data_IF_387088839671
#
_entry.id   IF_387088839671
#
_cell.length_a   1.000
_cell.length_b   1.000
_cell.length_c   1.000
_cell.angle_alpha   90.00
_cell.angle_beta   90.00
_cell.angle_gamma   90.00
#
_symmetry.space_group_name_H-M   'P 1'
#
loop_
_entity.id
_entity.type
_entity.pdbx_description
1 polymer ?
#
# COMPACT_ATOMS: atom_id res chain seq x y z
N UNK A 1 4.23 -1.38 -26.71
CA UNK A 1 3.47 -2.01 -28.42
C UNK A 1 3.62 -3.60 -28.02
N UNK A 2 2.23 -4.18 -26.83
CA UNK A 2 2.02 -5.23 -26.21
C UNK A 2 1.24 -6.11 -27.27
N UNK A 3 0.41 -5.31 -28.21
CA UNK A 3 -0.88 -6.34 -28.76
C UNK A 3 -0.66 -6.45 -30.01
N UNK A 4 0.75 -6.25 -30.93
CA UNK A 4 1.03 -6.87 -32.42
C UNK A 4 1.65 -7.75 -32.53
N UNK A 5 0.95 -8.96 -33.05
CA UNK A 5 1.25 -10.23 -33.32
C UNK A 5 0.23 -10.71 -34.28
N UNK A 6 0.14 -10.66 -35.32
CA UNK A 6 -0.98 -10.77 -36.70
C UNK A 6 -0.47 -11.88 -37.75
N UNK A 7 -1.44 -12.61 -37.91
CA UNK A 7 -1.04 -14.13 -38.86
C UNK A 7 -0.85 -13.98 -39.77
N UNK A 8 0.82 -13.65 -40.38
CA UNK A 8 1.74 -13.03 -41.79
C UNK A 8 2.96 -12.83 -41.35
N UNK A 9 3.49 -13.97 -40.91
CA UNK A 9 5.25 -13.92 -41.76
C UNK A 9 5.94 -12.56 -42.05
N UNK A 10 6.06 -11.61 -41.41
CA UNK A 10 6.79 -10.42 -41.48
C UNK A 10 6.71 -9.70 -40.51
N UNK A 11 8.53 -10.25 -40.08
CA UNK A 11 9.49 -9.42 -39.21
C UNK A 11 9.09 -8.09 -39.47
N UNK A 12 8.65 -7.11 -38.65
CA UNK A 12 8.77 -6.01 -38.09
C UNK A 12 9.41 -6.31 -36.50
N UNK A 13 10.78 -6.22 -36.37
CA UNK A 13 11.58 -5.83 -35.43
C UNK A 13 11.46 -4.79 -34.61
N UNK A 14 10.29 -4.00 -34.13
CA UNK A 14 10.76 -3.06 -33.18
C UNK A 14 10.79 -3.72 -31.79
N UNK A 15 11.56 -2.89 -30.85
CA UNK A 15 11.85 -2.99 -29.57
C UNK A 15 10.96 -3.73 -28.35
N UNK A 16 9.38 -4.23 -28.77
CA UNK A 16 8.41 -3.88 -27.89
C UNK A 16 8.03 -5.25 -27.43
N UNK A 17 8.60 -5.33 -25.54
CA UNK A 17 7.81 -6.46 -25.15
C UNK A 17 6.74 -6.63 -25.89
N UNK A 18 6.24 -7.78 -26.21
CA UNK A 18 4.60 -7.92 -26.59
C UNK A 18 4.61 -9.20 -26.14
N UNK A 19 2.88 -9.66 -25.98
CA UNK A 19 2.06 -10.81 -25.34
C UNK A 19 1.57 -11.48 -26.78
N UNK A 20 2.06 -12.60 -26.82
CA UNK A 20 1.93 -13.49 -28.46
C UNK A 20 0.05 -13.73 -27.94
N UNK A 21 -0.43 -14.00 -29.48
CA UNK A 21 -1.87 -14.94 -29.06
C UNK A 21 -1.72 -16.09 -29.01
N UNK A 22 -0.58 -16.94 -29.52
CA UNK A 22 -1.06 -18.30 -28.44
C UNK A 22 0.11 -17.85 -26.95
N UNK A 23 -1.02 -19.19 -25.99
CA UNK A 23 -0.25 -20.11 -25.33
C UNK A 23 1.43 -19.75 -25.28
N UNK A 24 1.71 -19.14 -24.27
CA UNK A 24 3.46 -18.95 -24.10
C UNK A 24 3.77 -19.99 -22.84
N UNK A 25 4.79 -21.14 -22.71
CA UNK A 25 5.35 -21.57 -21.60
C UNK A 25 5.33 -21.32 -20.29
N UNK A 26 4.46 -21.15 -19.22
CA UNK A 26 5.24 -20.32 -18.11
C UNK A 26 6.74 -20.51 -17.68
N UNK A 27 7.02 -21.55 -17.84
CA UNK A 27 8.40 -22.18 -17.87
C UNK A 27 9.64 -21.60 -18.76
N UNK A 28 9.20 -20.51 -19.59
CA UNK A 28 9.94 -19.91 -20.62
C UNK A 28 10.52 -18.71 -19.91
N UNK A 29 11.10 -18.56 -19.21
CA UNK A 29 11.94 -17.32 -18.10
C UNK A 29 12.50 -16.56 -18.96
N UNK A 30 13.17 -16.97 -20.41
CA UNK A 30 13.80 -16.30 -20.90
C UNK A 30 12.77 -15.19 -21.76
N UNK A 31 11.31 -15.44 -21.95
CA UNK A 31 10.21 -14.55 -22.41
C UNK A 31 9.84 -13.63 -21.65
N UNK A 32 9.64 -14.24 -20.07
CA UNK A 32 8.89 -13.38 -19.34
C UNK A 32 10.16 -12.16 -18.53
N UNK A 33 11.09 -12.70 -18.20
CA UNK A 33 12.23 -11.83 -18.03
C UNK A 33 12.39 -10.68 -18.05
N UNK A 34 11.86 -10.63 -19.84
CA UNK A 34 11.84 -9.49 -20.56
C UNK A 34 10.86 -7.91 -19.94
N UNK A 35 9.87 -8.23 -19.25
CA UNK A 35 9.18 -7.44 -19.33
C UNK A 35 9.44 -7.00 -18.03
N UNK A 36 10.64 -7.44 -17.12
CA UNK A 36 10.95 -6.69 -15.71
C UNK A 36 12.55 -6.79 -15.69
N UNK A 37 13.34 -7.19 -16.71
CA UNK A 37 14.70 -6.86 -17.01
C UNK A 37 15.45 -5.47 -17.28
N UNK A 38 14.29 -4.30 -17.90
CA UNK A 38 14.63 -3.27 -18.56
C UNK A 38 14.58 -2.17 -17.03
N UNK A 39 15.72 -1.93 -16.47
CA UNK A 39 16.04 -1.69 -15.08
C UNK A 39 15.40 0.13 -15.12
N UNK A 40 15.42 0.73 -16.22
CA UNK A 40 15.64 1.84 -16.47
C UNK A 40 14.14 2.93 -16.71
N UNK A 41 13.20 1.82 -16.57
CA UNK A 41 11.25 2.23 -17.45
C UNK A 41 10.91 2.92 -15.74
N UNK A 42 10.75 4.04 -16.05
CA UNK A 42 9.92 4.92 -15.29
C UNK A 42 8.33 4.44 -15.23
N UNK A 43 7.29 4.88 -14.10
CA UNK A 43 5.96 4.69 -14.67
C UNK A 43 5.66 5.28 -15.68
N UNK A 44 6.12 6.50 -15.96
CA UNK A 44 5.48 7.17 -17.22
C UNK A 44 5.56 6.39 -18.30
N UNK A 45 7.17 5.66 -18.69
CA UNK A 45 7.70 4.47 -19.53
C UNK A 45 6.63 3.10 -19.57
N UNK A 46 6.74 2.87 -18.07
CA UNK A 46 5.65 1.77 -18.51
C UNK A 46 4.01 1.84 -19.18
N UNK A 47 3.42 3.25 -18.55
CA UNK A 47 2.36 3.92 -19.13
C UNK A 47 1.83 4.05 -20.42
N UNK A 48 3.49 4.13 -20.74
CA UNK A 48 3.56 4.40 -22.18
C UNK A 48 3.52 3.66 -23.39
N UNK A 49 4.78 2.36 -23.03
CA UNK A 49 5.03 1.46 -23.52
C UNK A 49 3.81 -0.12 -23.44
N UNK A 50 2.99 0.17 -22.54
CA UNK A 50 1.89 -0.42 -22.06
C UNK A 50 0.22 -0.03 -22.32
N UNK A 51 -0.12 0.47 -23.64
CA UNK A 51 -1.43 1.34 -23.95
C UNK A 51 -2.56 0.37 -23.23
N UNK A 52 -3.46 1.01 -22.61
CA UNK A 52 -4.85 0.74 -22.41
C UNK A 52 -5.38 -0.43 -22.97
N UNK A 53 -5.28 -0.34 -24.34
CA UNK A 53 -6.41 -0.81 -25.23
C UNK A 53 -5.83 -2.39 -25.26
N UNK A 54 -4.37 -2.40 -25.30
CA UNK A 54 -3.28 -3.62 -25.48
C UNK A 54 -3.12 -4.40 -24.50
N UNK A 55 -3.88 -3.96 -23.14
CA UNK A 55 -3.78 -5.13 -22.11
C UNK A 55 -5.58 -5.31 -22.08
N UNK A 56 -6.49 -5.31 -22.54
CA UNK A 56 -7.70 -5.00 -23.06
C UNK A 56 -7.89 -6.29 -23.55
N UNK A 57 -6.88 -6.20 -25.21
CA UNK A 57 -6.92 -7.37 -26.26
C UNK A 57 -5.90 -8.24 -25.59
N UNK A 58 -5.12 -8.39 -25.06
CA UNK A 58 -4.38 -8.92 -24.31
C UNK A 58 -5.76 -10.15 -23.37
N UNK A 59 -6.13 -9.50 -22.40
CA UNK A 59 -7.26 -10.07 -21.58
C UNK A 59 -7.92 -10.75 -22.54
N UNK A 60 -8.53 -9.91 -23.55
CA UNK A 60 -9.64 -11.12 -24.67
C UNK A 60 -9.14 -11.87 -25.28
N UNK A 61 -8.03 -11.79 -26.07
CA UNK A 61 -7.14 -12.70 -26.97
C UNK A 61 -6.44 -13.79 -26.29
N UNK A 62 -5.95 -13.52 -24.95
CA UNK A 62 -4.96 -13.87 -24.35
C UNK A 62 -4.71 -14.18 -22.91
N UNK A 63 -6.10 -15.04 -22.38
CA UNK A 63 -6.15 -14.43 -21.03
C UNK A 63 -5.26 -15.15 -20.04
N UNK A 64 -4.75 -16.80 -20.83
CA UNK A 64 -3.46 -17.58 -19.92
C UNK A 64 -2.37 -16.84 -19.99
N UNK A 65 -2.01 -15.81 -20.94
CA UNK A 65 -1.00 -15.29 -21.05
C UNK A 65 -0.58 -14.14 -20.19
N UNK A 66 -1.95 -13.01 -19.66
CA UNK A 66 -2.09 -12.70 -19.31
C UNK A 66 -2.11 -13.30 -17.47
N UNK A 67 -2.87 -13.82 -17.18
CA UNK A 67 -2.58 -15.03 -15.96
C UNK A 67 -1.19 -15.33 -15.33
N UNK A 68 -0.44 -15.61 -16.32
CA UNK A 68 0.71 -16.29 -16.23
C UNK A 68 1.78 -14.59 -16.02
N UNK A 69 1.40 -13.81 -16.80
CA UNK A 69 2.44 -12.94 -16.47
C UNK A 69 2.59 -12.03 -15.14
N UNK A 70 1.10 -12.01 -14.56
CA UNK A 70 0.05 -12.01 -13.00
C UNK A 70 1.07 -12.75 -12.24
N UNK A 71 1.07 -13.42 -12.18
CA UNK A 71 1.60 -14.64 -11.39
C UNK A 71 2.90 -14.56 -11.59
N UNK A 72 3.54 -14.49 -12.65
CA UNK A 72 5.51 -14.27 -12.95
C UNK A 72 5.65 -13.03 -11.98
N UNK A 73 4.90 -11.87 -12.06
CA UNK A 73 5.41 -10.39 -11.31
C UNK A 73 5.21 -10.50 -9.95
N UNK A 74 3.82 -11.60 -9.18
CA UNK A 74 3.90 -11.64 -8.19
C UNK A 74 4.88 -12.37 -7.38
N UNK A 75 5.47 -13.58 -8.25
CA UNK A 75 6.39 -14.20 -8.07
C UNK A 75 7.92 -13.81 -7.81
N UNK A 76 8.26 -12.92 -8.60
CA UNK A 76 9.15 -11.82 -8.10
C UNK A 76 9.28 -10.97 -7.27
N UNK A 77 8.00 -10.27 -6.38
CA UNK A 77 7.91 -9.33 -5.68
C UNK A 77 7.86 -10.42 -4.36
N UNK A 78 7.69 -11.92 -4.11
CA UNK A 78 7.80 -12.94 -3.39
C UNK A 78 8.96 -12.94 -3.66
N UNK A 79 9.68 -13.22 -4.51
CA UNK A 79 11.49 -13.62 -4.52
C UNK A 79 12.28 -12.33 -3.74
N UNK A 80 11.97 -11.11 -4.31
CA UNK A 80 12.31 -9.99 -4.05
C UNK A 80 12.13 -9.70 -2.41
N UNK A 81 11.18 -10.31 -1.63
CA UNK A 81 10.56 -10.19 0.10
C UNK A 81 11.60 -11.38 0.72
N UNK A 82 11.62 -12.30 0.31
CA UNK A 82 12.16 -13.46 0.62
C UNK A 82 13.79 -13.50 0.56
N UNK A 83 14.68 -12.61 -0.09
CA UNK A 83 15.67 -12.52 -1.05
C UNK A 83 16.36 -11.32 -0.18
N UNK A 84 15.61 -10.16 0.07
CA UNK A 84 15.72 -8.77 0.78
C UNK A 84 16.52 -7.64 0.21
N UNK A 85 16.24 -7.88 -1.00
CA UNK A 85 16.42 -6.89 -2.34
C UNK A 85 18.20 -6.79 -2.40
N UNK A 86 19.29 -7.86 -1.99
CA UNK A 86 20.24 -7.56 -2.10
C UNK A 86 21.18 -6.77 -2.99
N UNK A 87 20.72 -6.91 -4.36
CA UNK A 87 21.81 -6.71 -5.42
C UNK A 87 20.40 -5.32 -5.74
N UNK A 88 20.97 -4.48 -6.33
CA UNK A 88 20.77 -3.86 -6.97
C UNK A 88 19.10 -4.02 -8.48
N UNK A 89 19.66 -4.93 -8.79
CA UNK A 89 19.11 -5.99 -9.74
C UNK A 89 17.80 -6.53 -9.33
N UNK A 90 17.84 -6.87 -8.41
CA UNK A 90 16.58 -7.08 -7.81
C UNK A 90 15.69 -6.47 -7.48
N UNK A 91 16.02 -5.24 -6.58
CA UNK A 91 15.51 -4.12 -6.28
C UNK A 91 14.62 -3.13 -7.54
N UNK A 92 15.32 -3.23 -8.63
CA UNK A 92 14.71 -2.58 -10.31
C UNK A 92 13.85 -3.79 -10.42
N UNK A 93 14.49 -4.90 -10.40
CA UNK A 93 13.15 -6.10 -10.96
C UNK A 93 11.57 -6.02 -9.98
N UNK A 94 12.02 -5.55 -8.39
CA UNK A 94 10.56 -5.40 -7.45
C UNK A 94 9.87 -4.58 -8.18
N UNK A 95 10.79 -3.11 -8.73
CA UNK A 95 9.96 -1.64 -8.90
C UNK A 95 9.34 -1.85 -10.52
N UNK A 96 10.09 -2.61 -11.24
CA UNK A 96 9.21 -2.68 -12.75
C UNK A 96 8.07 -3.71 -12.61
N UNK A 97 8.09 -5.23 -11.65
CA UNK A 97 7.02 -5.54 -11.44
C UNK A 97 5.99 -5.26 -10.77
N UNK A 98 6.31 -4.02 -9.23
CA UNK A 98 5.41 -3.19 -9.13
C UNK A 98 4.61 -2.35 -9.93
N UNK A 99 5.20 -1.56 -10.86
CA UNK A 99 4.50 -0.40 -12.15
C UNK A 99 3.88 -1.41 -12.86
N UNK A 100 4.20 -2.54 -13.20
CA UNK A 100 3.27 -3.67 -14.31
C UNK A 100 2.26 -3.81 -13.36
N UNK A 101 2.32 -4.04 -12.32
CA UNK A 101 1.23 -4.37 -11.52
C UNK A 101 0.12 -3.51 -11.57
N UNK A 102 0.83 -2.09 -11.16
CA UNK A 102 -0.05 -1.16 -11.02
C UNK A 102 -0.97 -0.52 -12.15
N UNK A 103 -0.45 -0.95 -13.10
CA UNK A 103 -0.85 -0.56 -14.70
C UNK A 103 -1.66 -1.64 -14.64
N UNK A 104 -1.87 -3.06 -14.76
CA UNK A 104 -2.73 -4.29 -15.57
C UNK A 104 -3.49 -4.05 -15.09
N UNK A 105 -3.64 -3.99 -13.03
CA UNK A 105 -4.79 -4.24 -12.00
C UNK A 105 -5.72 -3.87 -12.43
N UNK A 106 -6.25 -2.50 -13.43
CA UNK A 106 -7.29 -1.79 -12.93
C UNK A 106 -8.30 -2.51 -14.09
N UNK A 107 -7.42 -3.30 -15.40
CA UNK A 107 -8.20 -3.82 -16.23
C UNK A 107 -8.29 -5.56 -15.96
N UNK A 108 -7.86 -6.12 -14.94
CA UNK A 108 -8.35 -6.88 -14.72
C UNK A 108 -9.34 -6.73 -14.13
N UNK A 109 -9.48 -5.67 -12.51
CA UNK A 109 -11.13 -5.52 -12.32
C UNK A 109 -11.85 -5.13 -13.28
N UNK A 110 -12.35 -4.61 -14.37
CA UNK A 110 -12.78 -4.23 -15.09
C UNK A 110 -13.80 -5.57 -15.92
N UNK A 111 -13.51 -6.79 -15.67
CA UNK A 111 -14.11 -7.78 -16.35
C UNK A 111 -14.27 -8.68 -15.12
N UNK A 112 -15.30 -9.00 -15.48
CA UNK A 112 -16.70 -9.94 -14.16
C UNK A 112 -15.67 -11.24 -14.66
N UNK A 113 -15.40 -11.90 -15.82
CA UNK A 113 -14.68 -13.19 -15.69
C UNK A 113 -13.34 -13.38 -15.07
N UNK A 114 -12.97 -12.20 -14.53
CA UNK A 114 -11.51 -12.37 -13.74
C UNK A 114 -11.65 -12.12 -12.33
N UNK A 115 -13.14 -11.83 -11.74
CA UNK A 115 -13.87 -11.87 -10.56
C UNK A 115 -13.10 -12.94 -9.36
N UNK A 116 -12.32 -12.98 -8.53
CA UNK A 116 -11.60 -14.00 -8.05
C UNK A 116 -10.30 -14.69 -8.50
N UNK A 117 -9.57 -14.21 -9.66
CA UNK A 117 -8.40 -15.02 -10.37
C UNK A 117 -7.43 -14.60 -9.27
N UNK A 118 -7.40 -13.73 -8.44
CA UNK A 118 -6.38 -13.40 -7.01
C UNK A 118 -6.55 -13.89 -6.38
N UNK A 119 -8.10 -14.21 -5.99
CA UNK A 119 -8.21 -14.76 -4.40
C UNK A 119 -8.25 -16.62 -4.67
N UNK A 120 -7.91 -16.82 -6.01
CA UNK A 120 -7.78 -18.61 -6.23
C UNK A 120 -6.50 -18.96 -5.64
N UNK A 121 -6.18 -19.84 -5.85
CA UNK A 121 -4.84 -20.81 -5.26
C UNK A 121 -4.46 -21.07 -6.54
N UNK A 122 -2.93 -20.90 -7.16
CA UNK A 122 -2.66 -21.67 -8.31
C UNK A 122 -2.01 -22.92 -8.00
N UNK A 123 -2.79 -24.11 -8.76
CA UNK A 123 -2.28 -25.43 -8.79
C UNK A 123 -0.14 -25.62 -9.17
N UNK A 124 0.15 -25.70 -8.67
CA UNK A 124 1.65 -25.84 -8.33
C UNK A 124 2.32 -24.81 -8.77
N UNK A 125 2.37 -23.87 -7.86
CA UNK A 125 3.36 -22.89 -7.32
C UNK A 125 4.07 -23.19 -5.97
N UNK A 126 3.64 -24.81 -5.50
CA UNK A 126 4.92 -25.19 -4.81
C UNK A 126 5.70 -26.13 -5.85
N UNK A 127 7.20 -25.26 -5.71
CA UNK A 127 8.58 -25.85 -6.26
C UNK A 127 8.50 -26.88 -6.06
N UNK A 128 8.38 -28.57 -6.86
CA UNK A 128 8.63 -29.57 -6.78
C UNK A 128 7.54 -30.62 -6.14
N UNK A 129 6.96 -31.47 -6.96
CA UNK A 129 6.70 -32.88 -6.84
C UNK A 129 5.81 -33.06 -5.04
N UNK A 130 5.67 -32.73 -4.33
CA UNK A 130 4.87 -33.15 -3.03
C UNK A 130 3.49 -33.07 -3.38
N UNK A 131 2.53 -33.75 -3.10
CA UNK A 131 1.19 -34.19 -3.53
C UNK A 131 0.33 -33.28 -2.00
N UNK A 132 1.24 -33.06 -1.19
CA UNK A 132 0.98 -32.78 0.16
C UNK A 132 0.91 -30.82 0.45
N UNK A 133 1.55 -30.21 -0.36
CA UNK A 133 1.80 -28.96 -0.97
C UNK A 133 0.44 -28.05 -1.13
N UNK A 134 -0.06 -28.37 -1.93
CA UNK A 134 -1.62 -28.12 -2.64
C UNK A 134 -2.69 -27.70 -1.75
N UNK A 135 -2.61 -28.78 -0.29
CA UNK A 135 -3.64 -27.91 0.48
C UNK A 135 -3.56 -26.94 0.95
N UNK A 136 -2.04 -26.59 1.44
CA UNK A 136 -1.52 -25.22 1.66
C UNK A 136 -1.70 -24.21 1.02
N UNK A 137 -2.02 -24.17 -0.28
CA UNK A 137 -1.89 -22.96 -1.36
C UNK A 137 -2.11 -22.05 -0.96
N UNK A 138 -1.65 -20.57 -0.85
CA UNK A 138 -2.10 -19.50 -0.68
C UNK A 138 -2.38 -18.62 -1.67
N UNK A 139 -3.62 -17.94 -1.59
CA UNK A 139 -4.00 -17.21 -2.67
C UNK A 139 -3.10 -16.05 -3.07
N UNK A 140 -3.26 -15.37 -4.69
CA UNK A 140 -2.38 -14.77 -5.50
C UNK A 140 -1.90 -13.50 -4.57
N UNK A 141 -3.69 -12.82 -4.22
CA UNK A 141 -4.04 -11.63 -3.87
C UNK A 141 -3.16 -11.86 -2.18
N UNK A 142 -3.08 -12.64 -1.39
CA UNK A 142 -2.69 -12.94 -0.08
C UNK A 142 -1.25 -12.87 -0.15
N UNK A 143 -0.63 -13.37 -1.26
CA UNK A 143 1.39 -13.28 -1.33
C UNK A 143 1.51 -12.54 -1.95
N UNK A 144 0.60 -11.18 -3.03
CA UNK A 144 0.91 -10.07 -3.27
C UNK A 144 1.39 -9.34 -1.95
N UNK A 145 0.35 -9.32 -0.83
CA UNK A 145 -0.42 -7.98 0.06
C UNK A 145 1.12 -8.23 0.86
N UNK A 146 1.30 -9.64 1.37
CA UNK A 146 2.52 -10.16 2.29
C UNK A 146 3.54 -9.70 1.54
N UNK A 147 3.92 -9.80 0.68
CA UNK A 147 5.25 -9.43 0.14
C UNK A 147 5.77 -8.18 -0.10
N UNK A 148 4.20 -7.01 -0.26
CA UNK A 148 4.21 -5.82 -0.19
C UNK A 148 4.99 -5.30 0.76
N UNK A 149 3.75 -6.14 2.01
CA UNK A 149 4.14 -5.72 3.33
C UNK A 149 5.73 -6.42 3.88
N UNK A 150 6.49 -7.24 3.19
CA UNK A 150 7.35 -7.40 3.93
C UNK A 150 8.68 -6.36 2.98
N UNK A 151 7.99 -6.08 1.86
CA UNK A 151 8.98 -5.19 1.13
C UNK A 151 9.46 -3.66 1.46
N UNK A 152 8.19 -3.41 2.11
CA UNK A 152 7.91 -2.07 2.95
C UNK A 152 9.05 -1.77 4.30
N UNK A 153 9.60 -3.00 4.63
CA UNK A 153 10.10 -3.17 6.03
C UNK A 153 11.90 -3.95 5.44
N UNK A 154 11.44 -3.71 4.01
CA UNK A 154 13.20 -4.54 3.58
C UNK A 154 14.31 -3.42 3.77
N UNK A 155 15.54 -3.92 4.95
CA UNK A 155 16.41 -3.47 5.11
C UNK A 155 17.27 -3.22 3.65
N UNK A 156 18.05 -1.78 3.45
CA UNK A 156 18.70 -1.54 2.49
C UNK A 156 17.82 -0.89 0.72
N UNK A 157 16.22 -1.37 1.09
CA UNK A 157 15.34 -0.98 0.11
C UNK A 157 14.52 0.01 0.72
N UNK A 158 14.18 0.00 1.84
CA UNK A 158 13.11 0.86 2.27
C UNK A 158 13.08 1.20 3.57
N UNK A 159 13.98 0.34 3.93
CA UNK A 159 14.49 0.88 5.39
C UNK A 159 15.80 0.49 5.85
N UNK A 160 16.16 1.51 6.58
CA UNK A 160 17.78 1.45 7.21
C UNK A 160 18.06 0.19 8.18
N UNK A 161 19.38 -0.45 7.05
CA UNK A 161 19.95 -1.70 8.13
C UNK A 161 20.34 -0.73 9.42
N UNK A 162 20.13 -1.62 10.13
CA UNK A 162 21.25 -1.68 11.54
C UNK A 162 22.32 -2.09 11.59
N UNK A 163 22.79 -3.06 10.95
CA UNK A 163 23.96 -3.56 11.20
C UNK A 163 25.36 -2.88 10.13
N UNK A 164 26.12 -2.76 10.95
CA UNK A 164 27.52 -2.47 10.19
C UNK A 164 27.80 -3.61 9.88
N UNK A 165 28.09 -3.60 8.44
CA UNK A 165 29.11 -4.67 7.89
C UNK A 165 30.20 -5.50 8.03
N UNK A 166 30.29 -6.20 8.71
CA UNK A 166 30.93 -7.11 9.43
C UNK A 166 30.60 -8.64 9.62
N UNK A 167 29.59 -8.94 9.06
CA UNK A 167 29.17 -10.60 8.87
C UNK A 167 28.37 -10.62 7.65
N UNK A 168 28.47 -10.90 6.89
CA UNK A 168 28.24 -11.36 5.43
C UNK A 168 26.46 -12.42 5.65
N UNK A 169 26.39 -12.58 7.10
CA UNK A 169 24.89 -13.08 7.65
C UNK A 169 23.70 -12.35 7.03
N UNK A 170 23.18 -12.62 5.74
CA UNK A 170 21.61 -12.07 5.09
C UNK A 170 21.50 -12.14 6.60
N UNK A 171 20.75 -10.29 6.95
CA UNK A 171 19.16 -10.60 7.91
C UNK A 171 18.03 -11.76 8.01
N UNK A 172 17.84 -12.42 8.58
CA UNK A 172 16.89 -13.66 8.20
C UNK A 172 15.21 -12.64 8.01
N UNK A 173 15.21 -12.30 6.99
CA UNK A 173 13.72 -10.85 7.03
C UNK A 173 12.06 -11.92 7.62
N UNK A 174 12.37 -13.21 7.78
CA UNK A 174 11.39 -13.87 8.99
C UNK A 174 11.12 -13.49 10.40
N UNK A 175 12.21 -13.21 10.98
CA UNK A 175 12.83 -13.07 11.74
C UNK A 175 12.63 -11.17 12.28
N UNK A 176 12.83 -10.16 11.33
CA UNK A 176 13.00 -9.16 11.71
C UNK A 176 11.80 -8.85 12.45
N UNK A 177 11.97 -7.93 13.40
CA UNK A 177 10.95 -6.94 14.35
C UNK A 177 10.74 -5.74 13.56
N UNK A 178 9.88 -5.65 12.70
CA UNK A 178 9.56 -4.58 12.05
C UNK A 178 9.33 -3.08 13.20
N UNK A 179 8.95 -3.81 14.15
CA UNK A 179 9.05 -2.12 14.88
C UNK A 179 10.17 -1.35 14.96
N UNK A 180 11.20 -2.28 14.79
CA UNK A 180 12.30 -1.04 14.95
C UNK A 180 12.47 -0.59 13.87
N UNK A 181 12.06 -0.18 12.83
CA UNK A 181 11.84 0.24 11.43
C UNK A 181 10.99 0.81 10.80
N UNK A 182 9.96 1.74 12.28
CA UNK A 182 9.20 2.69 12.00
C UNK A 182 9.98 3.57 10.96
N UNK A 183 9.07 4.63 9.89
CA UNK A 183 9.72 5.27 9.16
C UNK A 183 9.51 6.51 9.74
N UNK A 184 9.09 6.93 10.70
CA UNK A 184 9.03 8.37 11.19
C UNK A 184 8.66 8.33 12.64
N UNK A 185 9.38 9.15 13.31
CA UNK A 185 8.89 9.64 15.28
C UNK A 185 7.36 10.15 15.22
N UNK A 186 6.91 9.78 16.32
CA UNK A 186 5.84 10.25 16.44
C UNK A 186 4.97 9.16 17.83
N UNK A 187 3.57 8.91 17.30
CA UNK A 187 3.20 7.70 18.11
C UNK A 187 3.67 6.96 18.17
N UNK A 188 4.14 6.51 19.55
CA UNK A 188 4.77 4.84 19.40
C UNK A 188 5.98 4.92 19.04
N UNK A 189 6.77 5.39 18.86
CA UNK A 189 7.88 5.71 18.05
C UNK A 189 8.65 7.02 18.48
N UNK A 190 9.75 7.34 19.02
CA UNK A 190 10.36 8.07 19.59
C UNK A 190 11.64 8.82 18.69
N UNK A 191 12.17 8.28 17.88
CA UNK A 191 13.69 8.29 16.63
C UNK A 191 12.82 8.60 15.20
N UNK A 192 13.44 9.54 14.76
CA UNK A 192 13.36 9.34 13.18
C UNK A 192 14.78 8.45 12.64
N UNK A 193 14.45 7.91 11.93
CA UNK A 193 15.77 7.11 10.74
C UNK A 193 16.44 8.46 10.40
N UNK A 194 17.74 8.10 9.76
CA UNK A 194 18.25 9.29 8.91
C UNK A 194 16.96 9.09 7.71
N UNK A 195 17.04 10.43 6.84
CA UNK A 195 16.09 10.37 5.53
C UNK A 195 17.09 9.98 4.68
N UNK A 196 16.07 9.03 4.02
CA UNK A 196 16.58 8.63 2.71
C UNK A 196 15.52 8.96 1.41
N UNK A 197 15.33 9.81 0.35
CA UNK A 197 14.67 9.87 -0.57
C UNK A 197 14.23 8.97 -1.57
N UNK A 198 15.55 7.70 -1.72
CA UNK A 198 15.37 6.30 -2.54
C UNK A 198 14.13 5.36 -1.73
N UNK A 199 14.79 5.29 -0.13
CA UNK A 199 13.36 4.69 0.34
C UNK A 199 12.36 5.35 0.59
N UNK A 200 12.39 6.75 0.21
CA UNK A 200 10.59 7.28 0.27
C UNK A 200 10.39 7.20 -1.02
N UNK A 201 10.72 6.99 -2.40
CA UNK A 201 10.25 6.75 -3.47
C UNK A 201 10.18 5.17 -3.63
N UNK A 202 10.74 4.37 -2.75
CA UNK A 202 10.63 2.69 -2.79
C UNK A 202 9.25 2.24 -2.57
N UNK A 203 8.82 3.59 -0.85
CA UNK A 203 8.12 3.04 -0.34
C UNK A 203 6.49 3.53 -0.62
N UNK A 204 6.87 4.49 -1.83
CA UNK A 204 5.57 5.32 -2.34
C UNK A 204 5.16 4.46 -3.60
N UNK A 205 6.40 3.59 -4.48
CA UNK A 205 5.70 2.64 -5.27
C UNK A 205 5.20 2.04 -5.12
N UNK A 206 5.42 1.52 -3.46
CA UNK A 206 4.69 0.08 -3.40
C UNK A 206 3.41 0.05 -2.40
N UNK A 207 3.18 1.72 -1.83
CA UNK A 207 1.69 2.15 -1.62
C UNK A 207 0.69 2.58 -2.85
N UNK A 208 1.50 2.64 -3.86
CA UNK A 208 0.47 2.95 -4.95
C UNK A 208 -0.14 1.47 -5.62
N UNK A 209 0.65 0.48 -5.28
CA UNK A 209 0.16 -0.92 -5.60
C UNK A 209 -0.38 -1.13 -4.80
N UNK A 210 -0.37 -1.13 -3.54
CA UNK A 210 -1.23 -1.32 -2.38
C UNK A 210 -2.72 -1.11 -2.28
N UNK A 211 -2.76 0.40 -2.98
CA UNK A 211 -4.06 1.24 -3.24
C UNK A 211 -4.68 0.79 -4.57
N UNK A 212 -3.54 0.49 -5.23
CA UNK A 212 -4.16 -0.15 -6.60
C UNK A 212 -5.10 -1.64 -6.15
N UNK A 213 -4.63 -2.50 -5.58
CA UNK A 213 -5.18 -3.59 -5.14
C UNK A 213 -6.58 -2.91 -4.39
N UNK A 214 -6.55 -2.39 -3.65
CA UNK A 214 -7.43 -1.78 -2.79
C UNK A 214 -8.72 -1.32 -3.52
N UNK A 215 -8.24 -0.97 -5.10
CA UNK A 215 -9.13 0.24 -5.89
C UNK A 215 -10.36 -1.02 -6.82
N UNK A 216 -10.56 -2.35 -6.43
CA UNK A 216 -11.28 -3.23 -6.93
C UNK A 216 -13.03 -2.70 -7.20
N UNK A 217 -12.99 -2.18 -5.68
CA UNK A 217 -14.60 -1.45 -5.52
C UNK A 217 -14.96 -0.67 -6.80
N UNK A 218 -14.21 0.32 -7.34
CA UNK A 218 -14.33 1.36 -7.87
C UNK A 218 -14.84 0.78 -9.04
N UNK A 219 -14.48 -0.57 -10.36
CA UNK A 219 -14.63 -1.15 -10.90
C UNK A 219 -16.09 -2.27 -10.74
N UNK A 220 -16.60 -1.90 -9.56
CA UNK A 220 -18.09 -2.91 -9.28
C UNK A 220 -19.06 -1.89 -9.80
N UNK A 221 -19.77 -1.88 -10.35
CA UNK A 221 -21.51 -1.81 -10.12
C UNK A 221 -22.14 -1.46 -8.90
N UNK A 222 -22.68 -0.44 -8.76
CA UNK A 222 -23.21 -0.41 -7.49
C UNK A 222 -23.92 -1.71 -6.43
N UNK A 223 -23.69 -2.11 -5.57
CA UNK A 223 -24.59 -3.15 -5.07
C UNK A 223 -25.25 -2.54 -4.01
N UNK A 224 -26.58 -3.32 -4.27
CA UNK A 224 -27.66 -2.90 -3.65
C UNK A 224 -27.72 -3.43 -1.83
N UNK A 225 -26.85 -4.03 -1.78
CA UNK A 225 -26.22 -4.30 -0.47
C UNK A 225 -24.86 -4.05 -0.20
N UNK A 226 -24.48 -2.00 0.55
CA UNK A 226 -23.82 -1.45 0.79
C UNK A 226 -22.42 -2.56 1.71
N UNK A 227 -22.50 -3.95 2.17
CA UNK A 227 -21.88 -4.37 3.19
C UNK A 227 -20.61 -5.43 2.34
N UNK A 228 -20.50 -4.75 1.42
CA UNK A 228 -19.34 -6.00 0.80
C UNK A 228 -18.57 -5.36 1.26
N UNK A 229 -17.52 -6.15 2.37
CA UNK A 229 -16.33 -5.50 2.70
C UNK A 229 -15.25 -5.89 1.43
N UNK A 230 -14.32 -5.08 1.69
CA UNK A 230 -13.36 -4.72 0.23
C UNK A 230 -12.12 -6.30 0.76
N UNK A 231 -12.25 -7.70 0.50
CA UNK A 231 -11.48 -8.23 0.58
C UNK A 231 -9.97 -8.27 0.65
N UNK A 232 -9.66 -7.32 -0.27
CA UNK A 232 -8.15 -6.76 -0.24
C UNK A 232 -7.57 -6.26 1.46
N UNK A 233 -8.66 -5.27 1.39
CA UNK A 233 -8.39 -4.50 2.60
C UNK A 233 -8.46 -5.76 3.92
N UNK A 234 -10.07 -6.41 4.01
CA UNK A 234 -10.14 -7.33 4.94
C UNK A 234 -8.28 -7.82 5.28
N UNK A 235 -7.99 -8.50 4.44
CA UNK A 235 -6.87 -9.64 4.45
C UNK A 235 -5.59 -9.04 4.93
N UNK A 236 -5.69 -7.64 4.32
CA UNK A 236 -4.38 -6.62 4.89
C UNK A 236 -4.36 -6.19 6.12
N UNK A 237 -5.52 -5.80 6.45
CA UNK A 237 -5.41 -5.06 8.14
C UNK A 237 -5.84 -6.70 9.00
N UNK A 238 -6.22 -7.74 8.58
CA UNK A 238 -6.34 -8.65 9.66
C UNK A 238 -4.98 -9.68 10.56
N UNK A 239 -4.59 -10.26 11.00
CA UNK A 239 -3.35 -11.11 12.09
C UNK A 239 -2.66 -11.76 11.06
N UNK A 240 -2.87 -11.80 10.20
CA UNK A 240 -1.89 -12.59 8.93
C UNK A 240 -1.06 -11.11 8.32
N UNK A 241 -1.22 -10.47 8.63
CA UNK A 241 -0.01 -9.21 8.17
C UNK A 241 0.80 -8.86 9.28
N UNK A 242 1.65 -9.48 9.90
CA UNK A 242 2.93 -9.62 10.67
C UNK A 242 3.06 -7.84 10.86
N UNK A 243 3.09 -7.05 10.09
CA UNK A 243 3.71 -5.58 9.71
C UNK A 243 2.47 -4.64 9.78
N UNK A 244 1.10 -4.96 10.50
CA UNK A 244 0.03 -4.28 10.67
C UNK A 244 0.51 -2.82 11.43
N UNK A 245 1.00 -3.19 12.41
CA UNK A 245 1.41 -2.47 13.75
C UNK A 245 2.31 -1.13 13.31
N UNK A 246 3.48 -1.91 12.62
CA UNK A 246 4.60 -1.07 12.31
C UNK A 246 4.27 -0.29 11.25
N UNK A 247 3.80 -0.63 10.31
CA UNK A 247 2.77 0.17 9.09
C UNK A 247 2.20 0.94 9.56
N UNK A 248 0.99 0.89 10.32
CA UNK A 248 -0.41 1.54 10.83
C UNK A 248 0.79 2.86 10.97
N UNK A 249 1.74 2.78 12.64
CA UNK A 249 2.59 3.72 12.94
C UNK A 249 3.44 4.26 11.99
N UNK A 250 4.16 3.76 11.53
CA UNK A 250 4.78 4.57 9.79
C UNK A 250 3.93 5.36 9.23
N UNK A 251 2.94 5.45 8.58
CA UNK A 251 1.60 5.76 7.91
C UNK A 251 1.31 7.18 8.61
N UNK A 252 1.06 6.73 9.75
CA UNK A 252 0.32 8.12 10.60
C UNK A 252 1.28 9.01 11.21
N UNK A 253 2.47 8.47 11.87
CA UNK A 253 4.07 8.92 11.95
C UNK A 253 4.33 10.06 10.64
N UNK A 254 4.44 9.51 9.31
CA UNK A 254 4.37 10.51 7.90
C UNK A 254 3.90 11.35 7.71
N UNK A 255 2.73 11.27 7.78
CA UNK A 255 1.31 12.20 7.56
C UNK A 255 1.24 13.44 9.07
N UNK A 256 1.81 12.93 9.94
CA UNK A 256 1.90 14.27 10.67
C UNK A 256 3.02 14.56 11.61
N UNK A 257 3.93 13.99 10.71
CA UNK A 257 5.27 14.40 10.92
C UNK A 257 5.69 15.83 10.04
N UNK A 258 5.13 15.22 8.66
CA UNK A 258 4.90 16.23 7.17
C UNK A 258 5.34 18.05 7.85
N UNK A 259 6.66 18.42 7.32
CA UNK A 259 6.56 19.92 7.22
C UNK A 259 6.52 20.26 5.48
N UNK A 260 5.64 20.58 4.94
CA UNK A 260 5.64 21.41 3.62
C UNK A 260 6.35 22.67 3.55
N UNK A 261 6.72 23.42 4.91
CA UNK A 261 7.55 24.44 4.20
C UNK A 261 8.58 24.09 5.44
N UNK A 262 9.09 23.80 6.18
CA UNK A 262 10.43 23.30 6.36
C UNK A 262 11.05 24.42 7.13
N UNK A 263 12.28 25.01 6.86
CA UNK A 263 12.86 26.18 6.89
C UNK A 263 12.51 27.37 7.23
N UNK A 264 10.68 27.69 6.07
CA UNK A 264 10.42 28.83 6.33
C UNK A 264 10.51 29.82 4.93
N UNK A 265 11.82 29.63 4.93
CA UNK A 265 12.41 30.64 3.69
C UNK A 265 11.44 30.51 2.38
N UNK A 266 11.14 31.49 2.42
CA UNK A 266 10.45 32.25 0.87
C UNK A 266 10.93 31.07 -0.55
N UNK A 267 10.33 30.72 -1.21
CA UNK A 267 10.38 29.88 -2.09
C UNK A 267 11.23 28.80 -2.39
N UNK A 268 11.96 28.38 -1.05
CA UNK A 268 12.43 27.27 -0.93
C UNK A 268 12.01 25.96 -1.85
N UNK A 269 10.76 25.75 -1.69
CA UNK A 269 10.51 24.69 -2.55
C UNK A 269 10.43 24.68 -3.96
N UNK A 270 10.82 25.85 -5.01
CA UNK A 270 11.20 26.26 -6.10
C UNK A 270 12.75 25.80 -6.44
N UNK A 271 13.30 25.69 -5.16
CA UNK A 271 15.10 25.24 -5.55
C UNK A 271 15.15 23.89 -5.01
N UNK A 272 14.67 23.47 -4.47
CA UNK A 272 14.75 22.12 -3.69
C UNK A 272 13.73 21.12 -3.66
N UNK A 273 13.17 19.77 -4.76
CA UNK A 273 12.45 19.01 -4.72
C UNK A 273 11.93 18.28 -3.59
N UNK A 274 10.93 18.23 -3.15
CA UNK A 274 10.61 17.52 -1.88
C UNK A 274 10.21 16.11 -2.45
N UNK A 275 11.30 15.14 -2.19
CA UNK A 275 10.50 13.20 -2.11
C UNK A 275 9.72 13.34 -1.56
N UNK A 276 9.34 14.37 -0.31
CA UNK A 276 8.45 13.60 1.25
C UNK A 276 7.05 13.70 0.47
N UNK A 277 6.36 14.83 0.00
CA UNK A 277 5.13 14.98 -0.08
C UNK A 277 4.14 13.82 -1.06
N UNK A 278 5.06 13.41 -2.17
CA UNK A 278 4.40 11.96 -2.33
C UNK A 278 4.37 10.78 -1.93
N UNK A 279 5.07 10.61 -0.90
CA UNK A 279 4.76 9.32 0.05
C UNK A 279 3.84 9.63 1.04
N UNK A 280 3.81 11.07 1.70
CA UNK A 280 2.65 11.32 2.59
C UNK A 280 1.25 11.55 2.03
N UNK A 281 0.92 11.52 0.98
CA UNK A 281 -0.17 11.48 0.29
C UNK A 281 -0.70 10.09 -0.47
N UNK A 282 0.52 9.53 -0.50
CA UNK A 282 -0.06 7.63 -0.65
C UNK A 282 -0.13 7.07 0.56
N UNK A 283 0.35 7.34 1.88
CA UNK A 283 0.33 7.30 3.19
C UNK A 283 -1.02 7.33 3.94
N UNK A 284 -1.24 8.81 3.67
CA UNK A 284 -2.75 9.15 4.16
C UNK A 284 -3.92 8.39 3.29
N UNK A 285 -3.34 8.46 1.93
CA UNK A 285 -4.77 7.25 1.11
C UNK A 285 -4.75 6.49 1.75
N UNK A 286 -3.61 5.30 2.19
CA UNK A 286 -3.22 4.23 2.52
C UNK A 286 -4.52 4.22 3.59
N UNK A 287 -4.59 4.70 5.11
CA UNK A 287 -4.72 4.86 6.15
C UNK A 287 -6.29 4.83 5.88
N UNK A 288 -6.85 6.42 4.90
CA UNK A 288 -7.76 6.20 4.82
C UNK A 288 -8.78 4.98 4.35
N UNK A 289 -8.19 4.25 3.52
CA UNK A 289 -9.11 3.20 2.45
C UNK A 289 -8.68 1.74 3.43
N UNK A 290 -7.43 2.02 4.14
CA UNK A 290 -7.90 0.97 5.63
C UNK A 290 -8.32 0.96 6.86
N UNK A 291 -8.79 2.21 7.11
CA UNK A 291 -9.55 2.89 8.33
C UNK A 291 -11.15 2.40 7.32
N UNK A 292 -11.44 2.17 6.15
CA UNK A 292 -13.13 2.47 5.55
C UNK A 292 -13.44 1.00 5.91
N UNK A 293 -13.59 0.70 7.36
CA UNK A 293 -14.67 -0.05 8.04
C UNK A 293 -16.09 0.24 8.20
N UNK A 294 -17.27 -0.59 8.35
CA UNK A 294 -18.58 -0.02 8.64
C UNK A 294 -18.33 -0.56 10.08
N UNK A 295 -18.87 0.40 11.06
CA UNK A 295 -18.96 0.14 12.29
C UNK A 295 -20.13 -0.12 12.34
N UNK A 296 -21.15 -0.11 11.57
CA UNK A 296 -22.68 -0.84 11.40
C UNK A 296 -22.81 -2.20 11.78
N UNK A 297 -21.34 -2.94 11.30
CA UNK A 297 -21.80 -4.47 11.63
C UNK A 297 -21.40 -4.94 13.16
N UNK A 298 -20.44 -4.18 13.81
CA UNK A 298 -19.62 -4.31 15.66
C UNK A 298 -20.79 -3.80 16.34
N UNK A 299 -22.09 -2.91 16.13
CA UNK A 299 -22.65 -2.40 16.90
C UNK A 299 -24.00 -3.59 16.73
N UNK A 300 -23.60 -4.38 18.23
CA UNK A 300 -25.15 -4.58 18.64
C UNK A 300 -25.82 -3.24 19.23
N UNK A 301 -27.17 -2.87 19.47
CA UNK A 301 -27.00 -1.90 20.16
C UNK A 301 -28.00 -2.74 21.37
N UNK A 302 -27.19 -3.49 22.37
CA UNK A 302 -27.72 -3.54 23.72
C UNK A 302 -28.49 -2.21 24.57
N UNK A 303 -29.41 -2.04 23.95
CA UNK A 303 -30.09 -0.70 24.16
C UNK A 303 -31.50 -1.72 24.73
N UNK A 304 -31.35 -2.25 26.18
CA UNK A 304 -32.21 -2.26 27.33
C UNK A 304 -31.34 -2.48 29.02
N UNK A 305 -31.79 -1.53 29.67
CA UNK A 305 -31.35 -1.49 30.87
C UNK A 305 -32.23 -2.07 31.70
N UNK A 306 -32.74 -3.46 31.61
CA UNK A 306 -33.41 -4.22 32.48
C UNK A 306 -33.15 -5.91 32.10
N UNK A 307 -31.90 -6.25 32.73
CA UNK A 307 -31.95 -7.45 32.89
C UNK A 307 -31.43 -7.48 33.97
N UNK A 308 -31.32 -8.78 35.30
CA UNK A 308 -31.02 -9.21 36.19
C UNK A 308 -29.86 -10.07 35.75
N UNK A 309 -28.98 -10.74 36.18
CA UNK A 309 -28.54 -11.91 36.33
C UNK A 309 -27.87 -12.59 35.07
N UNK A 310 -26.74 -13.08 35.01
CA UNK A 310 -25.53 -13.61 36.16
C UNK A 310 -24.21 -13.56 35.53
N UNK A 311 -23.20 -13.56 36.32
CA UNK A 311 -21.70 -13.55 36.45
C UNK A 311 -21.70 -14.54 34.85
N UNK A 312 -19.89 -14.31 34.77
CA UNK A 312 -19.17 -15.10 33.49
C UNK A 312 -19.05 -14.61 32.52
N UNK A 313 -19.16 -13.95 31.64
CA UNK A 313 -18.18 -13.90 30.13
C UNK A 313 -16.98 -12.74 30.09
N UNK A 314 -16.01 -12.94 30.82
CA UNK A 314 -15.41 -11.68 30.73
C UNK A 314 -14.62 -11.50 29.45
N UNK A 315 -15.63 -11.91 28.28
CA UNK A 315 -15.17 -11.66 26.42
C UNK A 315 -15.41 -10.71 26.41
N UNK A 316 -13.82 -9.55 26.89
CA UNK A 316 -14.21 -8.21 25.67
C UNK A 316 -14.97 -8.22 24.63
N UNK A 317 -15.43 -7.68 24.39
CA UNK A 317 -16.16 -7.83 22.78
C UNK A 317 -14.87 -7.83 21.85
N UNK A 318 -15.84 -8.69 21.16
CA UNK A 318 -14.66 -9.23 19.95
C UNK A 318 -14.49 -7.87 19.22
N UNK A 319 -12.82 -7.37 19.52
CA UNK A 319 -12.59 -6.09 18.92
C UNK A 319 -12.86 -6.10 17.41
N UNK A 320 -12.66 -4.94 16.88
CA UNK A 320 -12.50 -4.52 15.18
C UNK A 320 -11.78 -5.47 14.71
N UNK A 321 -12.26 -6.39 13.85
CA UNK A 321 -11.40 -7.84 12.94
C UNK A 321 -10.34 -6.49 11.93
N UNK A 322 -11.22 -5.59 12.23
CA UNK A 322 -9.62 -4.55 11.42
C UNK A 322 -8.80 -4.47 12.46
N UNK A 323 -7.45 -4.38 12.32
CA UNK A 323 -6.40 -4.21 13.41
C UNK A 323 -6.39 -2.54 13.06
N UNK A 324 -6.27 -1.92 11.58
CA UNK A 324 -5.61 -0.81 11.55
C UNK A 324 -6.49 0.24 12.54
N UNK A 325 -7.86 -0.19 12.50
CA UNK A 325 -8.67 0.03 13.42
C UNK A 325 -8.90 0.30 14.45
N UNK A 326 -8.51 -1.02 15.34
CA UNK A 326 -8.60 -1.86 16.55
C UNK A 326 -7.00 -0.75 17.20
N UNK A 327 -5.80 -0.53 16.13
CA UNK A 327 -5.07 0.04 16.94
C UNK A 327 -4.89 1.93 16.88
N UNK A 328 -5.90 1.95 16.06
CA UNK A 328 -6.34 3.73 16.24
C UNK A 328 -7.23 4.17 17.29
N UNK A 329 -8.18 3.15 17.77
CA UNK A 329 -8.87 2.97 18.99
C UNK A 329 -8.46 3.05 20.65
N UNK A 330 -7.12 2.67 20.30
CA UNK A 330 -5.86 1.82 21.53
C UNK A 330 -5.25 3.42 21.59
N UNK A 331 -5.45 4.24 20.91
CA UNK A 331 -4.02 5.60 21.18
C UNK A 331 -4.97 6.29 21.88
N UNK A 332 -4.39 6.82 22.95
CA UNK A 332 -4.70 7.54 24.50
C UNK A 332 -4.07 8.50 25.10
N UNK A 333 -3.16 8.15 24.64
CA UNK A 333 -1.71 9.16 25.49
C UNK A 333 -1.74 10.80 24.68
N UNK A 334 -1.94 11.35 25.77
CA UNK A 334 -2.12 13.00 25.57
C UNK A 334 -1.20 13.83 24.34
N UNK A 335 0.07 13.02 24.95
CA UNK A 335 1.39 13.67 23.97
C UNK A 335 0.52 13.29 22.40
N UNK A 336 0.65 12.09 22.44
CA UNK A 336 0.15 11.15 20.99
C UNK A 336 -0.99 11.95 20.42
N UNK A 337 -1.92 12.30 20.83
CA UNK A 337 -2.83 13.22 20.13
C UNK A 337 -2.93 14.67 20.05
N UNK A 338 -1.73 15.37 21.30
CA UNK A 338 -1.16 16.59 20.27
C UNK A 338 -0.65 16.67 19.43
N UNK A 339 0.04 15.73 19.12
CA UNK A 339 1.44 15.36 18.10
C UNK A 339 0.30 15.27 16.74
N UNK A 340 -0.55 14.01 17.13
CA UNK A 340 -1.28 13.99 15.61
C UNK A 340 -2.01 15.01 15.52
N UNK A 341 -2.88 16.01 16.20
CA UNK A 341 -4.08 17.62 16.13
C UNK A 341 -2.90 18.38 15.49
N UNK A 342 -2.10 18.39 15.94
CA UNK A 342 -0.62 19.33 15.38
C UNK A 342 -0.39 19.57 14.31
N UNK A 343 -0.35 17.93 13.58
CA UNK A 343 0.19 17.67 12.39
C UNK A 343 -0.59 18.00 11.47
N UNK A 344 -1.84 17.41 11.30
CA UNK A 344 -3.04 17.72 10.48
C UNK A 344 -3.38 19.06 10.54
N UNK A 345 -3.60 19.96 11.56
CA UNK A 345 -3.93 21.23 11.66
C UNK A 345 -2.86 22.15 10.98
N UNK A 346 -1.66 21.50 11.23
CA UNK A 346 -0.34 22.58 10.72
C UNK A 346 -0.72 22.27 8.80
N UNK A 347 -1.22 21.24 8.29
CA UNK A 347 -1.31 20.66 6.91
C UNK A 347 -3.04 21.62 6.19
N UNK A 348 -3.47 21.24 6.99
CA UNK A 348 -4.88 21.88 6.70
C UNK A 348 -5.21 23.64 6.50
N UNK A 349 -4.16 23.80 7.69
CA UNK A 349 -3.89 25.28 7.55
C UNK A 349 -2.71 26.13 5.94
N UNK A 350 -2.09 24.84 5.51
CA UNK A 350 -1.21 25.43 4.54
C UNK A 350 -1.74 25.87 3.59
N UNK A 351 -2.49 26.13 2.90
CA UNK A 351 -3.43 26.71 2.04
C UNK A 351 -3.93 27.92 2.22
N UNK A 352 -4.39 27.97 3.28
CA UNK A 352 -4.98 29.10 3.66
C UNK A 352 -3.63 30.03 4.30
N UNK A 353 -2.74 29.97 4.66
CA UNK A 353 -1.44 30.95 4.88
C UNK A 353 -1.36 31.85 3.65
N UNK A 354 -1.56 33.28 4.43
CA UNK A 354 -1.04 34.20 3.56
C UNK A 354 -0.02 34.97 3.99
N UNK A 355 1.09 35.14 2.77
CA UNK A 355 2.45 35.88 2.78
C UNK A 355 2.33 37.09 2.19
N UNK A 356 3.33 37.76 2.57
CA UNK A 356 3.96 39.35 2.02
C UNK A 356 3.86 39.26 0.43
N UNK A 357 4.88 38.20 0.35
CA UNK A 357 4.87 37.64 -0.89
C UNK A 357 4.24 36.57 -1.73
N UNK A 358 3.79 36.92 -2.68
CA UNK A 358 2.94 35.83 -3.79
C UNK A 358 3.40 34.41 -3.76
N UNK A 359 3.20 33.32 -3.53
CA UNK A 359 3.35 32.26 -3.52
C UNK A 359 5.14 31.82 -3.38
N UNK A 360 5.35 32.60 -2.40
CA UNK A 360 6.20 32.51 -1.43
C UNK A 360 6.61 30.69 -0.55
N UNK A 361 5.18 30.65 -0.06
CA UNK A 361 4.92 29.05 0.45
C UNK A 361 4.51 27.86 -0.55
N UNK A 362 5.15 26.77 0.03
CA UNK A 362 4.29 25.49 -0.69
C UNK A 362 3.55 25.57 -0.57
N UNK A 363 2.23 25.09 -1.24
CA UNK A 363 1.17 24.50 -0.78
C UNK A 363 0.43 22.67 -1.12
N UNK A 364 0.20 22.11 -0.08
CA UNK A 364 -0.10 20.74 -0.42
C UNK A 364 -1.25 20.76 -1.27
N UNK A 365 -1.60 19.50 -2.10
CA UNK A 365 -2.66 19.34 -2.62
C UNK A 365 -3.18 18.19 -2.48
N UNK A 366 -3.64 17.55 -1.20
CA UNK A 366 -3.84 16.29 -0.56
C UNK A 366 -4.73 16.60 0.60
N UNK A 367 -5.65 17.97 0.14
CA UNK A 367 -6.37 18.42 1.30
C UNK A 367 -7.30 17.64 1.71
N UNK A 368 -8.00 17.12 0.94
CA UNK A 368 -9.40 16.61 0.57
C UNK A 368 -8.88 15.12 1.39
N UNK A 369 -8.19 14.71 1.29
CA UNK A 369 -7.95 13.39 2.18
C UNK A 369 -7.08 13.62 3.84
N UNK A 370 -6.81 14.95 3.65
CA UNK A 370 -6.56 15.02 5.36
C UNK A 370 -7.96 15.32 6.18
N UNK A 371 -8.87 16.13 5.53
CA UNK A 371 -10.24 16.07 5.92
C UNK A 371 -11.12 14.87 6.47
N UNK A 372 -10.89 13.94 5.49
CA UNK A 372 -11.26 12.23 5.77
C UNK A 372 -11.03 11.92 6.37
N UNK A 373 -8.82 11.75 6.84
CA UNK A 373 -8.33 11.17 7.42
C UNK A 373 -8.42 11.59 8.98
N UNK A 374 -8.99 12.93 9.18
CA UNK A 374 -9.38 13.66 10.49
C UNK A 374 -10.67 13.33 10.59
N UNK A 375 -11.66 13.16 9.80
CA UNK A 375 -13.18 12.58 10.39
C UNK A 375 -12.76 10.73 10.56
N UNK A 376 -12.01 9.73 10.28
CA UNK A 376 -11.92 9.04 10.50
C UNK A 376 -11.10 8.88 11.73
N UNK A 377 -10.47 9.61 12.38
CA UNK A 377 -9.53 9.62 13.10
C UNK A 377 -10.20 9.80 14.88
N UNK A 378 -11.86 11.10 14.24
CA UNK A 378 -12.22 11.68 15.34
C UNK A 378 -13.65 10.27 15.41
N UNK A 379 -13.96 9.46 14.28
CA UNK A 379 -15.02 8.94 14.59
C UNK A 379 -14.55 7.19 15.59
N UNK A 380 -13.38 6.65 14.93
CA UNK A 380 -12.96 5.48 15.61
C UNK A 380 -11.86 5.49 16.73
N UNK A 381 -12.02 6.91 17.06
CA UNK A 381 -11.22 7.87 18.43
C UNK A 381 -12.08 8.72 19.20
N UNK A 382 -13.25 8.22 20.40
CA UNK A 382 -13.52 9.10 20.51
C UNK A 382 -12.74 10.33 21.83
N UNK A 383 -11.42 9.33 22.42
CA UNK A 383 -10.90 9.68 23.54
C UNK A 383 -10.18 10.97 22.22
N UNK A 384 -9.94 10.85 21.38
CA UNK A 384 -9.44 11.75 20.34
C UNK A 384 -10.25 13.06 20.28
N UNK A 385 -11.25 12.58 19.74
CA UNK A 385 -12.55 13.65 19.74
C UNK A 385 -12.91 14.54 20.64
N UNK A 386 -13.08 13.99 21.92
CA UNK A 386 -13.08 14.76 22.81
C UNK A 386 -11.50 15.75 23.46
N UNK A 387 -10.64 14.98 23.35
CA UNK A 387 -9.30 15.76 22.67
C UNK A 387 -9.56 17.48 22.09
N UNK A 388 -9.72 16.76 20.84
CA UNK A 388 -9.91 18.04 19.78
C UNK A 388 -10.84 18.76 20.55
N UNK A 389 -12.05 18.44 20.63
CA UNK A 389 -13.29 19.86 21.15
C UNK A 389 -12.83 20.53 22.42
N UNK A 390 -11.78 20.09 23.14
CA UNK A 390 -11.13 20.75 24.56
C UNK A 390 -9.97 21.79 23.96
N UNK A 391 -9.33 21.26 23.00
CA UNK A 391 -8.59 22.37 22.38
C UNK A 391 -8.64 23.18 21.32
N UNK A 392 -8.20 24.59 22.05
CA UNK A 392 -8.18 25.42 21.20
C UNK A 392 -7.74 25.05 19.61
N UNK A 393 -7.10 24.48 19.43
CA UNK A 393 -6.76 24.06 18.15
C UNK A 393 -7.83 23.70 17.06
N UNK A 394 -8.86 23.28 17.61
CA UNK A 394 -9.97 23.11 16.65
C UNK A 394 -10.18 23.77 15.95
N UNK A 395 -10.19 25.70 16.79
CA UNK A 395 -10.64 26.67 15.71
C UNK A 395 -9.92 27.09 14.40
N UNK A 396 -8.77 26.19 14.59
CA UNK A 396 -7.92 26.59 13.49
C UNK A 396 -8.32 25.46 12.25
N UNK A 397 -8.94 24.31 12.58
CA UNK A 397 -9.57 23.80 11.37
C UNK A 397 -10.60 23.95 10.95
N UNK A 398 -11.46 24.56 11.70
CA UNK A 398 -13.25 24.92 11.17
C UNK A 398 -12.91 26.33 10.61
#
# INVERSE_FOLDING_TARGET
NWAHCGPAGKRSCDSGHSVPPQPVEATDDAFWDQFWADTATSVQDVFALVPAAEIRAVREESPSNLATLCYKAVEKLVQGAESGCHSEKERQIVLSCSRLLIRVLPYIFEDPDWRGFFWSTVPGAGRGGAEDDDENARPLAESLLLAIADLLFCPDFTVQSHRRSTVDSAEDIHSLDSCEYIWEAGVGFAHSPQPNYIHDMNRMELLKLLLTCFSEAMYLPPAPDSSSINPWVQFFCSTENRHALPLFTSLLNTVCAYDPVGYGIPYNHLLFSDYREPLVEEAAQVLIVTLDHDSATSASPTVDGTTTGTAMDDADPPGPENLFVNYLSRIHREEDFQFILKGIARLLSNPLLQTYLPNSTKKIQFHQELLVLFWKLCDFNKKFLFFVLKSSDVLDIL
#
